data_IF_107075638659
#
_entry.id   IF_107075638659
#
_cell.length_a   1.000
_cell.length_b   1.000
_cell.length_c   1.000
_cell.angle_alpha   90.00
_cell.angle_beta   90.00
_cell.angle_gamma   90.00
#
_symmetry.space_group_name_H-M   'P 1'
#
loop_
_entity.id
_entity.type
_entity.pdbx_description
1 polymer ?
#
# COMPACT_ATOMS: atom_id res chain seq x y z
N UNK A 1 16.37 -1.18 -12.90
CA UNK A 1 16.47 -0.76 -11.14
C UNK A 1 15.70 -1.03 -11.00
N UNK A 2 15.48 -2.08 -9.63
CA UNK A 2 14.03 -2.48 -9.36
C UNK A 2 13.58 -1.39 -7.92
N UNK A 3 12.23 -0.98 -8.14
CA UNK A 3 11.93 0.10 -6.55
C UNK A 3 11.70 -0.92 -5.89
N UNK A 4 12.35 -1.16 -4.81
CA UNK A 4 12.57 -1.78 -3.71
C UNK A 4 11.51 -1.06 -2.69
N UNK A 5 10.27 -1.12 -3.16
CA UNK A 5 8.83 -1.12 -1.68
C UNK A 5 9.23 -1.63 -0.20
N UNK A 6 10.19 -0.61 -0.19
CA UNK A 6 10.48 -1.09 2.04
C UNK A 6 9.32 -1.16 2.63
N UNK A 7 8.83 -1.99 3.41
CA UNK A 7 7.72 -2.48 4.09
C UNK A 7 8.02 -2.10 5.60
N UNK A 8 7.94 -0.43 5.94
CA UNK A 8 8.44 -0.96 7.42
C UNK A 8 7.52 -1.20 8.65
N UNK A 9 7.23 -2.39 9.14
CA UNK A 9 6.17 -2.79 9.79
C UNK A 9 6.90 -2.37 11.37
N UNK A 10 5.92 -1.28 11.91
CA UNK A 10 6.76 -0.55 13.49
C UNK A 10 5.45 -1.43 14.62
N UNK A 11 6.56 -2.21 15.32
CA UNK A 11 5.64 -3.02 16.45
C UNK A 11 5.57 -2.87 17.61
N UNK A 12 5.26 -1.03 17.99
CA UNK A 12 5.49 -0.38 19.34
C UNK A 12 3.65 0.24 18.90
N UNK A 13 2.80 -0.30 18.11
CA UNK A 13 1.95 0.70 17.66
C UNK A 13 0.63 -0.72 17.05
N UNK A 14 -0.61 -1.03 18.24
CA UNK A 14 -1.35 -1.96 17.41
C UNK A 14 -2.29 -1.56 15.59
N UNK A 15 -1.01 -1.26 14.86
CA UNK A 15 -1.25 -0.47 13.94
C UNK A 15 -0.02 -1.06 12.46
N UNK A 16 -0.40 -1.67 11.84
CA UNK A 16 0.58 -2.15 10.38
C UNK A 16 0.50 -0.64 9.71
N UNK A 17 1.78 -0.27 9.52
CA UNK A 17 1.74 1.20 8.77
C UNK A 17 3.11 0.51 7.57
N UNK A 18 2.59 0.60 6.34
CA UNK A 18 2.90 0.28 5.43
C UNK A 18 3.50 1.26 4.59
N UNK A 19 4.82 1.38 4.48
CA UNK A 19 5.10 2.71 3.72
C UNK A 19 5.42 2.51 2.22
N UNK A 20 4.68 2.60 1.12
CA UNK A 20 4.64 1.33 0.51
C UNK A 20 5.67 1.98 -0.65
N UNK A 21 5.28 2.89 -1.72
CA UNK A 21 5.32 3.57 -2.89
C UNK A 21 5.50 4.99 -3.10
N UNK A 22 7.18 5.28 -3.75
CA UNK A 22 7.24 6.39 -4.72
C UNK A 22 6.73 6.77 -5.60
N UNK A 23 5.11 7.19 -5.95
CA UNK A 23 4.47 7.78 -6.85
C UNK A 23 4.88 9.46 -7.51
N UNK A 24 6.13 9.83 -7.84
CA UNK A 24 6.31 10.83 -8.08
C UNK A 24 4.89 11.22 -9.57
N UNK A 25 4.58 12.32 -9.36
CA UNK A 25 3.75 12.73 -10.76
C UNK A 25 2.17 12.30 -10.62
N UNK A 26 1.88 11.32 -9.65
CA UNK A 26 0.18 11.12 -9.38
C UNK A 26 -0.37 11.99 -8.45
N UNK A 27 -1.52 12.37 -8.33
CA UNK A 27 -2.58 12.80 -7.62
C UNK A 27 -2.99 11.46 -6.73
N UNK A 28 -3.67 11.97 -5.67
CA UNK A 28 -4.59 11.05 -5.01
C UNK A 28 -5.66 10.63 -6.02
N UNK A 29 -6.38 10.89 -6.66
CA UNK A 29 -6.95 10.17 -7.46
C UNK A 29 -6.86 9.52 -8.77
N UNK A 30 -5.38 9.39 -8.63
CA UNK A 30 -4.88 8.69 -9.70
C UNK A 30 -4.73 7.30 -9.11
N UNK A 31 -4.75 7.19 -8.14
CA UNK A 31 -4.27 5.98 -7.08
C UNK A 31 -5.24 5.31 -6.72
N UNK A 32 -5.69 4.12 -6.75
CA UNK A 32 -6.60 3.17 -6.22
C UNK A 32 -6.24 2.31 -5.54
N UNK A 33 -6.78 2.04 -4.04
CA UNK A 33 -6.32 1.55 -2.89
C UNK A 33 -7.59 0.15 -2.79
N UNK A 34 -7.44 -1.04 -2.54
CA UNK A 34 -8.81 -1.85 -2.59
C UNK A 34 -7.16 -3.44 -1.62
N UNK A 35 -8.86 -4.16 -0.65
CA UNK A 35 -7.96 -5.29 -0.46
C UNK A 35 -9.06 -6.10 -0.99
N UNK A 36 -8.43 -6.98 -1.59
CA UNK A 36 -8.69 -8.31 -2.77
C UNK A 36 -8.90 -9.36 -1.74
N UNK A 37 -9.44 -10.63 -1.98
CA UNK A 37 -9.24 -11.91 -1.22
C UNK A 37 -7.92 -12.68 -0.79
N UNK A 38 -8.05 -13.33 0.25
CA UNK A 38 -6.75 -13.57 0.88
C UNK A 38 -6.10 -12.44 1.89
N UNK A 39 -6.89 -11.75 2.35
CA UNK A 39 -6.35 -9.92 2.49
C UNK A 39 -4.84 -9.52 1.96
N UNK A 40 -5.08 -9.55 0.70
CA UNK A 40 -3.99 -8.84 -0.30
C UNK A 40 -4.79 -7.69 -0.45
N UNK A 41 -4.18 -6.52 0.28
CA UNK A 41 -3.93 -4.98 -0.43
C UNK A 41 -3.08 -4.97 -1.58
N UNK A 42 -4.34 -4.15 -2.50
CA UNK A 42 -3.55 -4.14 -3.89
C UNK A 42 -3.80 -2.17 -4.11
N UNK A 43 -2.29 -2.10 -4.44
CA UNK A 43 -2.19 -0.76 -5.02
C UNK A 43 -2.06 -0.63 -6.54
N UNK A 44 -2.85 0.41 -7.39
CA UNK A 44 -2.81 0.41 -9.07
C UNK A 44 -3.11 1.80 -9.01
N UNK A 45 -2.46 2.52 -10.28
CA UNK A 45 -2.47 3.43 -10.69
C UNK A 45 -1.75 3.83 -11.70
N UNK A 46 -1.76 4.94 -12.75
CA UNK A 46 -1.58 5.02 -13.88
C UNK A 46 -0.88 6.18 -14.21
N UNK A 47 0.59 6.28 -14.40
CA UNK A 47 1.53 7.44 -14.84
C UNK A 47 1.25 7.91 -16.29
N UNK A 48 0.38 9.05 -16.37
CA UNK A 48 0.61 9.09 -18.11
C UNK A 48 1.41 10.66 -18.22
N UNK A 49 2.09 10.58 -19.68
CA UNK A 49 3.08 11.08 -20.00
C UNK A 49 2.03 12.53 -20.07
N UNK A 50 2.81 14.21 -19.73
CA UNK A 50 2.04 14.91 -19.92
C UNK A 50 2.88 15.70 -21.50
N UNK A 51 2.09 15.73 -22.14
CA UNK A 51 2.42 16.20 -23.16
C UNK A 51 2.47 16.06 -24.75
N UNK A 52 1.70 15.55 -25.48
CA UNK A 52 1.55 15.25 -27.04
C UNK A 52 1.40 16.66 -27.43
N UNK A 53 2.34 17.61 -27.16
CA UNK A 53 2.17 18.73 -27.85
C UNK A 53 2.36 18.36 -29.27
N UNK A 54 1.77 18.54 -30.53
CA UNK A 54 1.69 18.23 -31.86
C UNK A 54 3.48 19.15 -31.81
N UNK A 55 4.23 17.97 -32.49
CA UNK A 55 5.73 18.17 -32.78
C UNK A 55 6.94 17.87 -31.73
N UNK A 56 6.71 17.66 -30.54
CA UNK A 56 7.48 17.51 -29.44
C UNK A 56 8.04 16.16 -29.39
N UNK A 57 9.74 16.28 -29.64
CA UNK A 57 10.38 15.58 -30.15
C UNK A 57 11.58 15.12 -28.58
N UNK A 58 10.96 14.32 -28.26
CA UNK A 58 11.82 13.57 -26.89
C UNK A 58 13.24 13.17 -27.02
N UNK A 59 14.05 13.49 -26.62
CA UNK A 59 15.95 12.87 -26.37
C UNK A 59 15.99 12.03 -25.61
N UNK A 60 14.85 11.95 -24.12
CA UNK A 60 15.59 10.69 -23.32
C UNK A 60 13.56 10.62 -22.39
N UNK A 61 13.59 9.73 -22.46
CA UNK A 61 12.54 9.25 -20.91
C UNK A 61 12.93 8.62 -19.86
N UNK A 62 13.07 8.98 -18.93
CA UNK A 62 13.94 8.35 -18.23
C UNK A 62 13.03 8.27 -16.36
N UNK A 63 11.65 8.68 -16.81
CA UNK A 63 10.54 7.86 -15.86
C UNK A 63 9.69 7.15 -16.70
N UNK A 64 9.52 6.04 -15.93
CA UNK A 64 8.03 5.02 -16.00
C UNK A 64 6.84 5.87 -16.44
N UNK A 65 6.35 5.75 -17.36
CA UNK A 65 4.69 5.75 -18.04
C UNK A 65 4.46 4.74 -18.13
N UNK A 66 3.01 4.65 -17.97
CA UNK A 66 2.05 3.51 -17.53
C UNK A 66 1.39 3.23 -16.26
N UNK A 67 0.64 1.94 -16.40
CA UNK A 67 0.16 1.27 -14.84
C UNK A 67 1.25 0.82 -14.46
N UNK A 68 0.82 0.60 -12.93
CA UNK A 68 1.54 0.12 -11.96
C UNK A 68 0.81 -0.52 -11.08
N UNK A 69 1.13 -1.44 -10.33
CA UNK A 69 0.59 -2.59 -9.33
C UNK A 69 1.44 -2.87 -8.39
N UNK A 70 0.94 -2.97 -7.05
CA UNK A 70 1.98 -3.74 -6.15
C UNK A 70 0.93 -4.49 -5.32
N UNK A 71 1.04 -5.12 -4.90
CA UNK A 71 0.41 -6.19 -3.94
C UNK A 71 1.17 -6.99 -2.85
N UNK A 72 0.50 -6.38 -1.64
CA UNK A 72 0.73 -7.06 -0.27
C UNK A 72 -0.26 -8.31 0.23
N UNK A 73 -0.10 -8.81 0.91
CA UNK A 73 -0.59 -10.03 1.57
C UNK A 73 -0.01 -8.84 3.11
N UNK A 74 -1.70 -8.99 3.90
CA UNK A 74 -1.56 -8.43 5.21
C UNK A 74 -1.30 -9.26 6.08
N UNK A 75 -1.30 -9.37 7.58
CA UNK A 75 -1.02 -9.98 8.43
C UNK A 75 -2.43 -10.56 8.98
N UNK A 76 -2.54 -11.68 9.46
CA UNK A 76 -4.11 -12.36 9.99
C UNK A 76 -5.03 -11.68 10.87
N UNK A 77 -3.73 -10.40 11.82
CA UNK A 77 -4.44 -9.63 12.67
C UNK A 77 -4.92 -8.11 11.80
N UNK A 78 -4.89 -8.32 10.49
CA UNK A 78 -5.14 -6.40 10.18
C UNK A 78 -6.79 -6.70 10.21
N UNK A 79 -7.50 -5.26 10.49
CA UNK A 79 -8.56 -4.90 10.37
C UNK A 79 -8.95 -4.15 9.08
N UNK A 80 -9.52 -4.99 7.90
CA UNK A 80 -9.63 -4.59 6.43
C UNK A 80 -10.66 -3.23 6.62
N UNK A 81 -11.52 -3.74 7.78
CA UNK A 81 -12.69 -2.12 7.64
C UNK A 81 -11.85 -0.80 7.94
N UNK A 82 -10.62 -0.62 8.19
CA UNK A 82 -9.85 0.52 8.58
C UNK A 82 -8.56 0.68 8.39
N UNK A 83 -8.71 0.57 6.77
CA UNK A 83 -7.68 1.28 5.82
C UNK A 83 -7.62 2.55 5.71
N UNK A 84 -6.49 3.12 5.89
CA UNK A 84 -6.38 4.39 5.24
C UNK A 84 -5.03 5.03 4.73
N UNK A 85 -4.79 5.41 3.30
CA UNK A 85 -4.55 5.72 2.98
C UNK A 85 -4.03 7.27 2.08
N UNK A 86 -2.41 8.03 2.49
CA UNK A 86 -2.23 8.89 2.58
C UNK A 86 -1.50 9.63 1.18
N UNK A 87 -1.77 10.18 0.19
CA UNK A 87 -0.56 10.38 -1.11
C UNK A 87 0.24 11.99 -0.53
N UNK A 88 1.54 12.07 0.15
CA UNK A 88 2.15 13.06 0.27
C UNK A 88 3.37 13.34 -0.58
N UNK A 89 4.02 14.82 -1.03
CA UNK A 89 4.84 14.82 -1.80
C UNK A 89 5.65 13.48 -2.22
N UNK A 90 4.37 13.05 -3.19
CA UNK A 90 4.40 11.51 -4.24
C UNK A 90 5.03 10.21 -3.80
N UNK A 91 4.94 10.01 -2.30
CA UNK A 91 4.83 9.14 -1.35
C UNK A 91 3.55 8.84 -1.58
N UNK A 92 3.36 7.25 -1.22
CA UNK A 92 2.19 6.95 -0.69
C UNK A 92 2.15 5.91 0.53
N UNK A 93 1.48 6.33 1.50
CA UNK A 93 1.22 5.83 2.50
C UNK A 93 0.13 4.87 3.31
N UNK A 94 -0.01 3.70 3.15
CA UNK A 94 -1.17 2.85 3.42
C UNK A 94 -1.04 2.75 4.95
N UNK A 95 -1.97 2.53 5.82
CA UNK A 95 -2.13 2.14 7.24
C UNK A 95 -3.28 1.43 7.73
N UNK A 96 -2.87 0.08 8.03
CA UNK A 96 -4.02 -0.42 8.15
C UNK A 96 -4.15 -0.33 9.65
N UNK A 97 -4.92 -0.81 10.91
CA UNK A 97 -4.80 -1.13 11.90
C UNK A 97 -5.10 -2.42 12.05
N UNK A 98 -4.45 -3.10 13.49
CA UNK A 98 -4.49 -4.42 13.89
C UNK A 98 -5.48 -4.97 14.78
N UNK A 99 -6.15 -5.61 14.89
CA UNK A 99 -7.25 -6.32 15.56
C UNK A 99 -6.38 -6.62 16.99
N UNK A 100 -7.16 -6.03 18.37
CA UNK A 100 -6.27 -5.92 19.87
C UNK A 100 -6.36 -7.88 19.64
N UNK A 101 -5.23 -8.10 20.47
CA UNK A 101 -4.73 -9.46 21.05
C UNK A 101 -6.20 -9.80 21.52
N UNK A 102 -6.98 -10.96 20.79
CA UNK A 102 -7.58 -11.98 21.15
C UNK A 102 -7.15 -12.76 23.00
N UNK A 103 -8.01 -11.61 23.96
CA UNK A 103 -7.69 -12.50 25.56
C UNK A 103 -6.95 -13.77 25.44
N UNK A 104 -6.07 -14.28 26.05
CA UNK A 104 -6.12 -15.82 26.17
C UNK A 104 -7.31 -16.76 26.73
N UNK A 105 -7.75 -17.53 25.78
CA UNK A 105 -8.83 -18.37 26.10
C UNK A 105 -9.18 -18.91 27.57
N UNK A 106 -9.01 -18.65 28.59
CA UNK A 106 -8.84 -19.48 29.86
C UNK A 106 -9.06 -21.04 29.51
N UNK A 107 -8.09 -21.69 29.57
CA UNK A 107 -8.26 -22.95 29.50
C UNK A 107 -9.15 -23.62 30.76
N UNK A 108 -9.91 -24.68 30.23
CA UNK A 108 -10.84 -25.21 31.18
C UNK A 108 -9.93 -26.53 31.74
N UNK A 109 -9.04 -26.20 32.76
CA UNK A 109 -8.83 -27.07 33.45
C UNK A 109 -10.05 -28.69 33.63
N UNK A 110 -10.03 -29.37 33.06
CA UNK A 110 -10.87 -30.68 33.87
C UNK A 110 -10.04 -31.37 35.11
N UNK A 111 -10.15 -31.35 35.92
CA UNK A 111 -9.99 -32.44 37.17
C UNK A 111 -9.88 -33.65 37.10
N UNK A 112 -9.16 -34.52 37.13
CA UNK A 112 -8.96 -35.93 37.03
C UNK A 112 -9.65 -36.38 38.54
#
# INVERSE_FOLDING_TARGET
MINMSMIRVSPKTLRQRIQVIDVPGLKSGDIKVHVEDYDVLVISGERKMKGDKEGAKYLRIETMVGKYMHKFVLLENANINVVSAVCQGGVLSVTVETLPPSQPKKLNTIEV
#
